data_IF_954547838179
#
_entry.id   IF_954547838179
#
_cell.length_a   1.000
_cell.length_b   1.000
_cell.length_c   1.000
_cell.angle_alpha   90.00
_cell.angle_beta   90.00
_cell.angle_gamma   90.00
#
_symmetry.space_group_name_H-M   'P 1'
#
loop_
_entity.id
_entity.type
_entity.pdbx_description
1 polymer ?
#
# COMPACT_ATOMS: atom_id res chain seq x y z
N UNK A 1 7.09 11.32 23.38
CA UNK A 1 8.18 10.78 23.78
C UNK A 1 8.07 9.68 22.95
N UNK A 2 9.20 9.19 22.35
CA UNK A 2 9.10 8.02 21.71
C UNK A 2 10.38 6.97 22.24
N UNK A 3 10.22 5.69 22.06
CA UNK A 3 11.51 4.61 22.55
C UNK A 3 11.74 4.19 21.61
N UNK A 4 12.84 3.35 21.48
CA UNK A 4 13.23 2.68 20.29
C UNK A 4 13.43 1.46 20.84
N UNK A 5 13.03 0.43 19.77
CA UNK A 5 12.53 -0.99 19.80
C UNK A 5 13.68 -1.44 18.53
N UNK A 6 14.64 -2.22 18.65
CA UNK A 6 14.85 -3.46 17.41
C UNK A 6 14.05 -4.52 17.65
N UNK A 7 13.62 -4.68 15.83
CA UNK A 7 13.08 -5.37 15.23
C UNK A 7 13.75 -6.39 14.47
N UNK A 8 13.67 -8.03 15.31
CA UNK A 8 14.77 -9.07 14.21
C UNK A 8 13.17 -9.76 13.70
N UNK A 9 13.38 -9.55 12.28
CA UNK A 9 12.52 -10.68 11.89
C UNK A 9 13.29 -11.70 10.15
N UNK A 10 12.95 -12.81 10.71
CA UNK A 10 13.45 -13.98 9.46
C UNK A 10 12.54 -13.77 7.94
N UNK A 11 13.35 -13.28 6.69
CA UNK A 11 12.50 -13.61 5.50
C UNK A 11 13.02 -14.62 5.02
N UNK A 12 12.45 -15.16 3.87
CA UNK A 12 12.94 -16.03 2.92
C UNK A 12 14.58 -15.36 2.22
N UNK A 13 14.63 -14.54 2.09
CA UNK A 13 16.15 -13.73 1.56
C UNK A 13 17.44 -13.29 2.70
N UNK A 14 16.50 -13.95 3.49
CA UNK A 14 17.52 -13.39 4.94
C UNK A 14 17.27 -13.00 5.96
N UNK A 15 18.08 -12.71 7.38
CA UNK A 15 17.49 -12.30 8.24
C UNK A 15 17.16 -10.73 8.29
N UNK A 16 16.26 -9.47 8.22
CA UNK A 16 16.27 -8.14 8.72
C UNK A 16 16.23 -8.01 10.23
N UNK A 17 17.47 -6.82 10.67
CA UNK A 17 16.80 -5.97 11.87
C UNK A 17 16.57 -4.58 11.74
N UNK A 18 15.70 -4.34 12.27
CA UNK A 18 15.42 -2.78 12.34
C UNK A 18 15.11 -2.12 13.08
N UNK A 19 15.73 -0.81 13.17
CA UNK A 19 15.41 -0.06 14.82
C UNK A 19 14.14 0.81 14.31
N UNK A 20 13.09 0.49 15.32
CA UNK A 20 11.76 1.58 15.42
C UNK A 20 11.55 2.30 15.84
N UNK A 21 11.24 3.39 16.40
CA UNK A 21 11.10 4.79 17.35
C UNK A 21 9.37 4.17 17.31
N UNK A 22 8.47 3.82 18.47
CA UNK A 22 7.72 3.89 18.54
C UNK A 22 6.86 5.06 19.64
N UNK A 23 6.33 5.53 19.74
CA UNK A 23 5.37 6.67 20.18
C UNK A 23 5.02 5.84 21.76
N UNK A 24 5.41 6.30 22.79
CA UNK A 24 4.97 5.80 24.09
C UNK A 24 3.46 6.16 24.50
N UNK A 25 2.99 7.58 24.00
CA UNK A 25 1.60 7.64 24.27
C UNK A 25 0.68 6.96 23.71
N UNK A 26 -0.49 7.43 23.83
CA UNK A 26 -2.10 6.97 22.79
C UNK A 26 -1.56 7.74 21.84
N UNK A 27 -1.70 7.30 20.04
CA UNK A 27 -1.70 7.43 19.09
C UNK A 27 -2.88 6.89 18.32
N UNK A 28 -3.00 7.76 16.96
CA UNK A 28 -3.94 6.94 15.73
C UNK A 28 -3.06 5.74 15.31
N UNK A 29 -4.47 4.90 14.93
CA UNK A 29 -3.60 3.71 14.51
C UNK A 29 -2.60 4.34 13.15
N UNK A 30 -2.76 4.97 12.55
CA UNK A 30 -2.16 5.83 11.49
C UNK A 30 -0.71 5.91 11.95
N UNK A 31 -0.94 6.06 13.20
CA UNK A 31 0.55 6.56 13.23
C UNK A 31 1.58 5.51 13.09
N UNK A 32 1.57 4.17 12.87
CA UNK A 32 2.29 3.27 12.95
C UNK A 32 2.95 2.85 11.38
N UNK A 33 2.03 3.40 10.55
CA UNK A 33 2.16 3.45 8.76
C UNK A 33 3.51 3.58 8.36
N UNK A 34 4.13 4.91 8.40
CA UNK A 34 5.56 4.83 8.76
C UNK A 34 6.41 3.47 8.98
N UNK A 35 6.46 3.44 10.19
CA UNK A 35 6.85 1.95 10.54
C UNK A 35 7.25 0.59 10.41
N UNK A 36 5.54 0.47 9.70
CA UNK A 36 5.27 -0.65 8.87
C UNK A 36 6.01 -0.64 7.26
N UNK A 37 5.77 0.65 6.91
CA UNK A 37 6.44 0.50 5.74
C UNK A 37 7.85 0.84 5.31
N UNK A 38 8.59 1.48 6.27
CA UNK A 38 9.97 1.00 6.84
C UNK A 38 10.61 -0.48 6.78
N UNK A 39 9.34 -1.55 7.40
CA UNK A 39 9.93 -2.34 7.49
C UNK A 39 9.69 -3.23 6.54
N UNK A 40 8.95 -3.29 5.47
CA UNK A 40 8.23 -3.80 4.21
C UNK A 40 9.90 -3.59 3.42
N UNK A 41 10.03 -1.94 2.99
CA UNK A 41 11.18 -1.79 2.66
C UNK A 41 12.21 -2.34 2.78
N UNK A 42 12.92 -2.69 3.81
CA UNK A 42 13.86 -3.26 4.68
C UNK A 42 14.04 -4.38 3.58
N UNK A 43 12.89 -5.11 3.99
CA UNK A 43 12.38 -6.46 3.77
C UNK A 43 12.51 -6.87 2.08
N UNK A 44 12.08 -5.91 1.12
CA UNK A 44 11.80 -6.26 -0.07
C UNK A 44 13.39 -5.73 -0.48
N UNK A 45 14.08 -4.66 0.31
CA UNK A 45 15.57 -4.22 -0.22
C UNK A 45 16.11 -6.05 -0.20
N UNK A 46 16.29 -6.82 0.98
CA UNK A 46 16.72 -8.32 0.86
C UNK A 46 16.60 -9.16 -0.39
N UNK A 47 14.99 -8.72 -0.86
CA UNK A 47 14.99 -9.50 -2.02
C UNK A 47 15.55 -9.01 -3.25
N UNK A 48 15.67 -8.00 -3.15
CA UNK A 48 16.58 -6.85 -4.17
C UNK A 48 17.41 -7.53 -4.19
N UNK A 49 18.34 -7.88 -3.02
CA UNK A 49 20.26 -7.54 -3.35
C UNK A 49 20.01 -9.54 -3.27
N UNK A 50 18.73 -10.01 -3.22
CA UNK A 50 19.03 -11.57 -3.25
C UNK A 50 18.97 -11.91 -5.16
N UNK A 51 17.80 -11.01 -5.66
CA UNK A 51 18.04 -11.10 -7.12
C UNK A 51 19.06 -11.06 -7.83
N UNK A 52 19.79 -9.60 -7.44
CA UNK A 52 20.99 -8.82 -7.91
C UNK A 52 22.31 -9.84 -8.05
N UNK A 53 22.18 -10.78 -6.54
CA UNK A 53 23.71 -11.61 -6.18
C UNK A 53 23.50 -12.51 -7.31
N UNK A 54 21.92 -13.17 -7.62
CA UNK A 54 21.62 -14.31 -8.97
C UNK A 54 21.87 -13.94 -10.13
N UNK A 55 22.09 -12.78 -10.49
CA UNK A 55 22.78 -12.37 -11.64
C UNK A 55 21.62 -10.98 -12.52
N UNK A 56 20.24 -11.50 -11.61
CA UNK A 56 19.15 -10.43 -12.40
C UNK A 56 19.43 -8.70 -12.03
N UNK A 57 18.65 -8.20 -12.94
CA UNK A 57 18.59 -7.05 -12.76
C UNK A 57 16.82 -6.16 -13.13
N UNK A 58 16.98 -5.28 -11.82
CA UNK A 58 15.65 -4.95 -11.72
C UNK A 58 15.46 -3.72 -12.15
N UNK A 59 14.54 -3.88 -12.97
CA UNK A 59 13.97 -2.83 -13.83
C UNK A 59 12.85 -1.55 -13.40
N UNK A 60 12.71 -1.89 -11.90
CA UNK A 60 12.07 -0.71 -11.79
C UNK A 60 12.74 0.51 -11.37
N UNK A 61 12.19 1.74 -11.83
CA UNK A 61 13.55 2.69 -11.32
C UNK A 61 12.69 4.29 -11.54
N UNK A 62 13.36 5.52 -10.60
CA UNK A 62 12.43 6.54 -10.29
C UNK A 62 11.98 6.70 -12.33
N UNK A 63 11.20 7.24 -12.38
CA UNK A 63 10.38 7.57 -14.37
C UNK A 63 9.59 6.09 -14.74
N UNK A 64 9.66 5.16 -13.91
CA UNK A 64 8.85 4.52 -14.45
C UNK A 64 7.53 3.98 -13.26
N UNK A 65 6.40 4.07 -14.58
CA UNK A 65 5.41 4.51 -13.78
C UNK A 65 4.20 3.57 -14.30
N UNK A 66 4.02 2.27 -14.81
CA UNK A 66 3.86 0.82 -15.12
C UNK A 66 2.55 0.72 -14.37
N UNK A 67 3.14 0.28 -13.40
CA UNK A 67 2.40 0.40 -11.49
C UNK A 67 1.32 1.68 -11.07
N UNK A 68 1.93 2.69 -11.71
CA UNK A 68 0.89 3.88 -11.39
C UNK A 68 -0.27 4.06 -12.02
N UNK A 69 -0.24 3.13 -13.18
CA UNK A 69 -2.03 2.92 -13.75
C UNK A 69 -2.46 1.85 -13.57
N UNK A 70 -2.37 0.84 -12.09
CA UNK A 70 -2.96 -0.21 -11.83
C UNK A 70 -3.98 0.08 -10.90
N UNK A 71 -4.78 -0.81 -10.41
CA UNK A 71 -5.95 -0.68 -9.11
C UNK A 71 -4.88 -1.36 -7.66
N UNK A 72 -4.57 0.33 -7.60
CA UNK A 72 -3.54 -0.08 -6.09
C UNK A 72 -4.22 0.06 -5.23
N UNK A 73 -4.63 -1.37 -4.29
CA UNK A 73 -4.87 -1.39 -2.89
C UNK A 73 -4.62 -0.83 -1.75
N UNK A 74 -5.20 -0.28 -0.76
CA UNK A 74 -4.44 0.87 0.11
C UNK A 74 -5.31 0.45 1.63
N UNK A 75 -4.66 0.07 2.67
CA UNK A 75 -5.24 -0.11 3.71
C UNK A 75 -5.58 1.20 4.89
N UNK A 76 -6.84 0.83 5.50
CA UNK A 76 -7.54 1.83 5.75
C UNK A 76 -6.34 2.78 6.70
N UNK A 77 -5.36 2.68 7.27
CA UNK A 77 -4.37 3.20 8.68
C UNK A 77 -3.58 3.73 7.42
N UNK A 78 -3.20 3.47 5.99
CA UNK A 78 -2.74 3.84 4.90
C UNK A 78 -3.77 5.01 4.58
N UNK A 79 -4.96 4.85 3.92
CA UNK A 79 -5.59 6.22 3.20
C UNK A 79 -6.49 7.65 4.69
N UNK A 80 -6.21 6.66 6.02
CA UNK A 80 -5.89 8.31 6.84
C UNK A 80 -5.32 8.29 6.62
N UNK A 81 -3.26 8.12 6.85
CA UNK A 81 -1.98 8.22 6.87
C UNK A 81 -2.22 9.46 5.62
N UNK A 82 -2.14 8.77 4.21
CA UNK A 82 -2.53 9.95 2.72
C UNK A 82 -3.48 11.38 2.91
N UNK A 83 -4.96 10.85 3.89
CA UNK A 83 -5.27 12.26 3.81
C UNK A 83 -4.53 13.37 4.89
N UNK A 84 -4.39 12.28 5.73
CA UNK A 84 -3.70 13.51 6.67
C UNK A 84 -2.04 14.17 6.15
N UNK A 85 -1.28 13.76 5.02
CA UNK A 85 -0.51 14.22 4.73
C UNK A 85 -0.50 14.77 3.12
N UNK A 86 -1.90 14.88 2.45
CA UNK A 86 -2.25 15.63 1.78
C UNK A 86 -2.66 17.02 2.78
N UNK A 87 -3.62 16.71 3.49
CA UNK A 87 -4.18 18.32 4.29
C UNK A 87 -2.91 19.02 4.85
N UNK A 88 -1.46 18.84 4.67
CA UNK A 88 0.00 19.34 4.97
C UNK A 88 0.58 20.12 4.12
N UNK A 89 -0.53 19.39 2.72
CA UNK A 89 0.20 20.53 1.80
C UNK A 89 0.09 21.95 1.42
N UNK A 90 0.68 22.51 1.11
CA UNK A 90 0.28 23.77 0.67
C UNK A 90 -1.33 23.95 -0.14
N UNK A 91 -1.95 24.82 -0.26
CA UNK A 91 -3.04 24.92 -0.81
C UNK A 91 -3.60 24.74 -2.42
N UNK A 92 -2.24 25.13 -2.66
CA UNK A 92 -2.15 25.30 -4.29
C UNK A 92 -1.95 23.83 -4.81
N UNK A 93 -1.07 23.26 -3.75
CA UNK A 93 -0.88 20.96 -4.00
C UNK A 93 -2.22 20.96 -4.06
N UNK A 94 -2.58 21.41 -2.58
CA UNK A 94 -4.15 20.53 -2.56
C UNK A 94 -5.35 20.35 -3.54
N UNK A 95 -5.64 21.66 -4.26
CA UNK A 95 -6.22 22.47 -5.31
C UNK A 95 -6.25 21.59 -6.38
N UNK A 96 -4.74 21.59 -6.75
CA UNK A 96 -4.26 20.39 -7.99
C UNK A 96 -4.73 18.91 -7.75
N UNK A 97 -4.02 18.54 -6.35
CA UNK A 97 -4.50 16.86 -6.09
C UNK A 97 -5.87 17.03 -6.56
N UNK A 98 -6.82 18.02 -5.83
CA UNK A 98 -8.40 17.71 -6.23
C UNK A 98 -8.61 17.48 -7.48
N UNK A 99 -8.14 18.69 -8.59
CA UNK A 99 -8.61 18.56 -9.94
C UNK A 99 -8.35 17.04 -10.25
N UNK A 100 -7.04 16.91 -9.85
CA UNK A 100 -6.60 15.49 -10.93
C UNK A 100 -7.63 14.41 -10.02
N UNK A 101 -7.96 14.26 -9.11
CA UNK A 101 -9.29 13.22 -8.58
C UNK A 101 -10.39 13.33 -8.86
N UNK A 102 -10.83 14.41 -9.57
CA UNK A 102 -11.85 14.69 -10.07
C UNK A 102 -11.69 14.40 -11.34
N UNK A 103 -11.09 14.29 -12.48
CA UNK A 103 -10.48 14.21 -13.70
C UNK A 103 -10.53 12.24 -13.18
N UNK A 104 -9.78 12.07 -12.42
CA UNK A 104 -10.29 10.49 -12.29
C UNK A 104 -11.50 10.07 -12.32
N UNK A 105 -12.00 10.68 -11.01
CA UNK A 105 -13.73 10.08 -10.85
C UNK A 105 -14.74 10.50 -11.87
N UNK A 106 -14.60 11.14 -12.89
CA UNK A 106 -15.32 11.31 -13.76
C UNK A 106 -14.90 10.60 -15.11
N UNK A 107 -13.77 9.75 -15.10
CA UNK A 107 -13.00 8.68 -16.19
C UNK A 107 -13.39 7.63 -15.82
N UNK A 108 -13.95 7.28 -14.52
CA UNK A 108 -14.16 6.23 -13.87
C UNK A 108 -15.75 5.96 -13.42
N UNK A 109 -16.50 7.04 -13.46
CA UNK A 109 -17.85 7.34 -13.63
C UNK A 109 -18.28 6.98 -14.68
N UNK A 110 -17.73 7.95 -15.83
CA UNK A 110 -17.91 7.10 -17.79
C UNK A 110 -18.16 5.60 -18.02
N UNK A 111 -17.04 5.04 -17.09
CA UNK A 111 -16.93 3.14 -17.38
C UNK A 111 -17.68 2.33 -16.50
N UNK A 112 -18.34 2.61 -15.40
CA UNK A 112 -19.36 2.48 -14.24
C UNK A 112 -18.66 2.03 -13.18
N UNK A 113 -17.12 1.66 -13.36
CA UNK A 113 -16.14 1.54 -12.19
C UNK A 113 -16.30 2.23 -11.07
N UNK A 114 -16.86 3.41 -10.70
CA UNK A 114 -17.08 4.40 -9.80
C UNK A 114 -17.54 3.67 -8.41
N UNK A 115 -18.63 3.14 -8.73
CA UNK A 115 -19.80 2.53 -7.65
C UNK A 115 -18.68 1.08 -7.18
N UNK A 116 -18.37 0.19 -8.40
CA UNK A 116 -17.80 -0.99 -7.89
C UNK A 116 -16.15 -0.73 -7.14
N UNK A 117 -15.45 0.58 -6.80
CA UNK A 117 -14.53 0.89 -6.58
C UNK A 117 -15.21 1.52 -5.12
N UNK A 118 -16.20 1.89 -4.63
CA UNK A 118 -16.52 2.34 -3.91
C UNK A 118 -16.92 1.33 -2.59
N UNK A 119 -17.86 0.63 -3.43
CA UNK A 119 -18.51 -0.71 -3.01
C UNK A 119 -17.49 -1.74 -2.18
N UNK A 120 -16.46 -1.87 -3.08
CA UNK A 120 -15.22 -2.62 -2.97
C UNK A 120 -14.56 -2.23 -1.67
N UNK A 121 -14.47 -0.82 -1.58
CA UNK A 121 -13.71 -0.20 -0.27
C UNK A 121 -14.60 -0.08 1.45
N UNK A 122 -15.73 -0.04 1.03
CA UNK A 122 -16.88 0.03 2.09
C UNK A 122 -17.22 -1.82 2.18
N UNK A 123 -17.11 -2.66 1.60
CA UNK A 123 -17.10 -4.06 1.28
C UNK A 123 -16.84 -4.20 2.90
N UNK A 124 -17.62 -5.19 3.63
CA UNK A 124 -17.49 -6.19 4.84
C UNK A 124 -16.97 -7.49 4.36
N UNK A 125 -17.09 -8.22 3.34
CA UNK A 125 -16.65 -9.27 2.95
C UNK A 125 -15.93 -9.04 1.60
N UNK A 126 -14.75 -8.62 1.74
CA UNK A 126 -14.07 -8.78 0.74
C UNK A 126 -13.78 -9.39 -0.68
N UNK A 127 -14.06 -8.94 -1.98
CA UNK A 127 -14.29 -9.88 -2.99
C UNK A 127 -13.10 -10.94 -3.11
N UNK A 128 -13.31 -12.00 -3.82
CA UNK A 128 -11.82 -12.76 -3.36
C UNK A 128 -11.52 -12.82 -4.86
N UNK A 129 -10.05 -13.10 -5.58
CA UNK A 129 -9.62 -12.85 -6.24
C UNK A 129 -10.53 -12.91 -8.15
N UNK A 130 -10.87 -14.17 -8.15
CA UNK A 130 -11.92 -14.25 -8.88
C UNK A 130 -12.94 -13.19 -9.45
N UNK A 131 -13.62 -12.40 -8.09
CA UNK A 131 -14.30 -11.49 -8.41
C UNK A 131 -13.55 -9.84 -8.45
N UNK A 132 -12.64 -10.13 -7.97
CA UNK A 132 -11.74 -8.88 -8.38
C UNK A 132 -10.69 -8.63 -9.89
N UNK A 133 -10.38 -9.46 -10.47
CA UNK A 133 -9.85 -10.10 -11.99
C UNK A 133 -10.63 -8.90 -12.80
N UNK A 134 -11.98 -9.26 -13.12
CA UNK A 134 -12.78 -8.54 -13.86
C UNK A 134 -12.51 -6.99 -14.18
N UNK A 135 -12.70 -6.32 -12.43
CA UNK A 135 -12.49 -4.81 -11.90
C UNK A 135 -10.99 -4.44 -12.16
N UNK A 136 -10.01 -5.69 -11.68
CA UNK A 136 -8.48 -5.26 -12.19
C UNK A 136 -8.32 -4.93 -13.64
N UNK A 137 -9.15 -5.91 -14.57
CA UNK A 137 -9.01 -5.61 -15.86
C UNK A 137 -9.50 -4.74 -16.50
N UNK A 138 -10.51 -4.14 -16.14
CA UNK A 138 -11.45 -2.93 -16.29
C UNK A 138 -10.72 -2.00 -16.16
N UNK A 139 -10.11 -1.44 -15.10
CA UNK A 139 -9.47 -0.51 -14.32
C UNK A 139 -8.34 -0.28 -15.25
N UNK A 140 -7.78 -1.73 -15.54
CA UNK A 140 -6.31 -1.18 -15.90
C UNK A 140 -6.15 -0.89 -17.61
N UNK A 141 -7.33 -1.14 -18.13
CA UNK A 141 -7.34 -1.18 -19.25
C UNK A 141 -7.89 0.41 -19.42
N UNK A 142 -7.87 1.58 -18.69
CA UNK A 142 -8.30 3.31 -18.71
C UNK A 142 -7.13 3.49 -18.90
N UNK A 143 -5.44 2.95 -18.63
CA UNK A 143 -4.69 3.90 -18.38
C UNK A 143 -4.13 5.10 -17.56
N UNK A 144 -5.07 5.34 -16.69
CA UNK A 144 -5.50 6.32 -16.13
C UNK A 144 -4.47 5.83 -14.83
N UNK A 145 -3.67 7.91 -15.24
CA UNK A 145 -2.65 7.84 -14.24
C UNK A 145 -3.08 8.02 -12.71
N UNK A 146 -2.84 7.41 -11.78
CA UNK A 146 -2.88 7.64 -10.62
C UNK A 146 -2.85 9.10 -10.09
N UNK A 147 -3.52 9.70 -9.19
CA UNK A 147 -3.98 10.98 -9.09
C UNK A 147 -2.98 11.83 -8.63
N UNK A 148 -1.86 11.12 -7.89
CA UNK A 148 -0.54 11.36 -6.98
C UNK A 148 0.64 11.64 -8.03
N UNK A 149 0.94 11.04 -9.71
CA UNK A 149 1.49 10.65 -10.48
C UNK A 149 1.54 12.22 -11.49
N UNK A 150 2.85 13.05 -11.57
CA UNK A 150 2.91 14.36 -12.00
C UNK A 150 4.18 14.00 -13.13
N UNK A 151 4.51 14.22 -14.21
CA UNK A 151 5.07 13.69 -14.69
C UNK A 151 5.55 12.18 -14.84
N UNK A 152 4.65 11.00 -14.82
CA UNK A 152 5.58 9.78 -14.11
C UNK A 152 6.50 9.77 -12.86
N UNK A 153 6.35 10.43 -12.23
CA UNK A 153 7.15 10.96 -11.31
C UNK A 153 6.10 11.39 -9.69
N UNK A 154 5.68 10.32 -8.60
CA UNK A 154 4.78 10.03 -7.83
C UNK A 154 5.29 11.71 -6.61
N UNK A 155 4.26 12.83 -6.73
CA UNK A 155 4.57 13.64 -6.01
C UNK A 155 3.92 13.30 -4.32
N UNK A 156 3.80 12.34 -4.24
CA UNK A 156 4.25 11.90 -2.66
C UNK A 156 4.67 10.48 -2.79
N UNK A 157 6.16 10.65 -2.99
CA UNK A 157 6.85 9.29 -3.44
C UNK A 157 7.34 9.02 -1.45
N UNK A 158 7.67 9.58 -0.52
CA UNK A 158 8.17 9.23 0.79
C UNK A 158 7.39 8.99 1.44
N UNK A 159 5.28 9.08 0.79
CA UNK A 159 4.47 8.69 1.46
C UNK A 159 3.41 7.96 0.67
N UNK A 160 4.25 7.21 -0.55
CA UNK A 160 3.61 6.17 -1.00
C UNK A 160 3.15 4.84 -0.16
N UNK A 161 1.99 4.89 -0.66
CA UNK A 161 1.48 2.87 0.28
C UNK A 161 2.63 1.93 -0.17
N UNK A 162 2.30 1.26 1.04
CA UNK A 162 3.37 0.02 0.97
C UNK A 162 3.00 -0.68 -0.51
N UNK A 163 2.28 -1.11 -1.00
CA UNK A 163 1.96 -1.89 -2.20
C UNK A 163 2.47 -1.37 -3.69
N UNK A 164 2.75 0.21 -3.04
CA UNK A 164 3.47 0.76 -4.45
C UNK A 164 5.40 0.67 -4.22
N UNK A 165 5.70 0.18 -3.03
CA UNK A 165 7.18 -0.09 -2.70
C UNK A 165 7.37 -1.73 -2.91
N UNK A 166 6.39 -2.34 -2.59
CA UNK A 166 6.55 -4.18 -2.79
C UNK A 166 6.84 -4.54 -4.13
N UNK A 167 6.61 -3.47 -5.28
CA UNK A 167 5.90 -4.10 -6.28
C UNK A 167 7.39 -3.85 -7.14
N UNK A 168 7.90 -4.61 -7.35
CA UNK A 168 9.28 -4.50 -8.13
C UNK A 168 9.35 -5.74 -9.23
N UNK A 169 10.54 -5.35 -10.24
CA UNK A 169 9.99 -6.61 -11.56
C UNK A 169 11.53 -6.70 -12.26
N UNK A 170 12.09 -8.25 -12.58
CA UNK A 170 13.27 -8.49 -13.33
C UNK A 170 13.40 -8.46 -14.87
N UNK A 171 11.83 -8.91 -15.27
CA UNK A 171 11.65 -8.24 -16.66
C UNK A 171 11.62 -7.06 -16.81
N UNK A 172 11.86 -6.97 -18.13
CA UNK A 172 11.80 -5.51 -19.13
C UNK A 172 10.17 -4.98 -18.86
N UNK A 173 10.73 -3.64 -18.01
CA UNK A 173 9.98 -2.62 -17.48
C UNK A 173 8.79 -2.31 -18.43
N UNK A 174 8.76 -2.22 -19.85
CA UNK A 174 7.78 -2.11 -21.11
C UNK A 174 6.74 -3.23 -21.39
N UNK A 175 7.18 -4.56 -20.44
CA UNK A 175 6.36 -5.35 -20.28
C UNK A 175 4.61 -5.55 -19.09
N UNK A 176 5.31 -4.91 -18.43
CA UNK A 176 4.80 -4.04 -17.09
C UNK A 176 3.44 -3.69 -18.08
N UNK A 177 4.02 -3.07 -19.05
CA UNK A 177 2.25 -2.13 -19.71
C UNK A 177 1.74 -3.06 -20.29
N UNK A 178 1.54 -4.16 -20.64
CA UNK A 178 0.55 -5.26 -20.91
C UNK A 178 1.20 -6.87 -20.42
N UNK A 179 0.92 -7.07 -19.20
CA UNK A 179 1.32 -8.43 -18.72
C UNK A 179 0.41 -9.74 -18.88
N UNK A 180 -0.61 -8.99 -20.08
CA UNK A 180 -1.59 -10.58 -20.11
C UNK A 180 -0.37 -10.80 -21.63
N UNK A 181 -0.13 -9.66 -22.37
CA UNK A 181 0.53 -10.34 -23.27
C UNK A 181 2.52 -10.75 -22.92
N UNK A 182 2.93 -10.45 -22.12
CA UNK A 182 4.06 -10.62 -21.99
C UNK A 182 4.51 -10.93 -20.35
N UNK A 183 5.12 -11.95 -20.00
CA UNK A 183 5.20 -12.32 -18.82
C UNK A 183 5.61 -11.92 -18.12
N UNK A 184 5.11 -10.79 -16.80
CA UNK A 184 6.17 -10.07 -15.21
C UNK A 184 7.07 -11.08 -14.62
N UNK A 185 8.30 -10.81 -14.54
CA UNK A 185 8.94 -11.91 -13.36
C UNK A 185 8.83 -10.58 -12.31
N UNK A 186 7.84 -10.70 -11.45
CA UNK A 186 7.77 -9.85 -9.66
C UNK A 186 8.47 -10.40 -9.03
N UNK A 187 9.53 -9.52 -8.48
CA UNK A 187 10.38 -10.06 -7.07
C UNK A 187 9.04 -10.53 -6.06
N UNK A 188 10.23 -11.37 -5.53
CA UNK A 188 8.41 -11.88 -3.97
C UNK A 188 8.53 -10.97 -3.09
N UNK A 189 7.33 -10.65 -2.54
CA UNK A 189 6.94 -9.93 -1.53
C UNK A 189 7.00 -10.68 -0.03
N UNK A 190 7.96 -10.67 0.69
CA UNK A 190 8.50 -11.53 1.95
C UNK A 190 7.17 -11.15 2.97
N UNK A 191 6.63 -9.68 3.09
CA UNK A 191 5.96 -9.36 4.11
C UNK A 191 4.68 -8.35 3.23
N UNK A 192 3.35 -8.44 3.62
CA UNK A 192 2.78 -7.67 2.66
C UNK A 192 1.93 -6.61 3.62
N UNK A 193 2.66 -5.22 3.76
CA UNK A 193 2.32 -4.70 4.85
C UNK A 193 0.99 -4.25 4.45
N UNK A 194 0.76 -3.72 3.98
CA UNK A 194 -1.00 -3.53 3.72
C UNK A 194 -2.00 -4.43 3.69
N UNK A 195 -1.81 -5.28 3.59
CA UNK A 195 -2.82 -6.42 4.32
C UNK A 195 -2.44 -6.52 5.69
N UNK A 196 -1.16 -6.52 6.12
CA UNK A 196 -0.55 -6.46 7.78
C UNK A 196 -1.41 -5.05 8.33
N UNK A 197 -1.63 -4.36 7.61
CA UNK A 197 -2.59 -2.82 8.40
C UNK A 197 -3.59 -3.03 8.28
N UNK A 198 -4.13 -3.43 7.40
CA UNK A 198 -5.78 -3.89 7.47
C UNK A 198 -6.48 -4.86 8.10
N UNK A 199 -5.97 -6.08 8.84
CA UNK A 199 -5.84 -6.22 9.65
C UNK A 199 -5.78 -5.90 11.06
N UNK A 200 -4.40 -5.57 11.09
CA UNK A 200 -4.38 -4.46 12.32
C UNK A 200 -5.33 -3.33 12.80
N UNK A 201 -5.81 -2.83 11.70
CA UNK A 201 -7.11 -2.20 11.54
C UNK A 201 -8.00 -2.80 12.28
N UNK A 202 -8.77 -3.62 11.68
CA UNK A 202 -9.59 -4.26 11.78
C UNK A 202 -9.84 -5.12 13.08
N UNK A 203 -9.04 -5.48 13.88
CA UNK A 203 -8.71 -5.93 15.30
C UNK A 203 -8.64 -4.84 16.18
N UNK A 204 -8.27 -3.65 15.85
CA UNK A 204 -8.52 -2.50 16.75
C UNK A 204 -9.52 -2.00 16.92
N UNK A 205 -10.54 -1.96 15.57
CA UNK A 205 -11.87 -1.17 15.74
C UNK A 205 -12.59 -1.99 15.51
N UNK A 206 -12.75 -3.71 15.60
CA UNK A 206 -13.63 -4.56 15.82
C UNK A 206 -14.29 -4.16 14.20
N UNK A 207 -14.01 -4.20 13.48
CA UNK A 207 -14.38 -3.83 11.48
C UNK A 207 -13.68 -5.43 11.23
N UNK A 208 -14.19 -5.71 9.85
CA UNK A 208 -13.66 -6.23 8.68
C UNK A 208 -12.95 -5.48 8.00
N UNK A 209 -11.72 -6.22 8.11
CA UNK A 209 -10.44 -5.70 7.07
C UNK A 209 -10.87 -5.37 5.99
N UNK A 210 -10.22 -3.77 5.55
CA UNK A 210 -10.71 -3.54 4.50
C UNK A 210 -9.45 -3.18 3.73
N UNK A 211 -9.12 -3.42 2.08
CA UNK A 211 -8.20 -3.48 1.07
C UNK A 211 -9.55 -2.12 0.58
N UNK A 212 -9.03 -0.48 0.62
CA UNK A 212 -9.60 0.21 -0.35
C UNK A 212 -8.60 0.62 -1.33
N UNK A 213 -9.38 0.82 -2.84
CA UNK A 213 -8.38 1.61 -3.82
C UNK A 213 -8.29 2.80 -3.70
N UNK A 214 -6.83 3.17 -3.96
CA UNK A 214 -6.03 4.19 -4.15
C UNK A 214 -6.72 5.38 -4.61
N UNK A 215 -7.39 5.34 -5.69
CA UNK A 215 -8.21 6.00 -6.73
C UNK A 215 -10.29 6.55 -5.45
N UNK A 216 -10.25 5.89 -4.47
CA UNK A 216 -11.34 6.64 -3.53
C UNK A 216 -10.89 6.52 -2.30
N UNK A 217 -9.64 6.37 -2.02
CA UNK A 217 -9.10 6.31 -0.61
C UNK A 217 -9.23 7.72 -0.05
N UNK A 218 -9.38 8.76 -0.21
CA UNK A 218 -9.42 9.75 0.12
C UNK A 218 -10.29 10.68 0.60
N UNK A 219 -11.92 9.93 -0.61
CA UNK A 219 -12.98 10.09 -0.76
C UNK A 219 -13.07 9.06 0.82
N UNK A 220 -12.77 7.95 0.77
CA UNK A 220 -13.41 6.71 2.13
C UNK A 220 -12.49 7.46 2.72
N UNK A 221 -11.27 8.11 2.75
CA UNK A 221 -10.65 8.54 4.85
C UNK A 221 -11.88 10.05 5.25
N UNK A 222 -11.47 10.63 4.41
CA UNK A 222 -12.83 11.68 4.58
C UNK A 222 -14.52 11.53 5.61
N UNK A 223 -14.93 10.10 4.96
CA UNK A 223 -16.46 9.92 5.12
C UNK A 223 -16.29 8.62 6.64
N UNK A 224 -15.08 8.29 6.51
CA UNK A 224 -14.73 7.43 7.48
C UNK A 224 -13.79 8.18 8.83
N UNK A 225 -13.73 9.55 9.27
CA UNK A 225 -13.12 10.20 10.03
C UNK A 225 -12.98 9.63 11.27
N UNK A 226 -13.69 9.71 11.63
CA UNK A 226 -14.35 9.23 13.16
C UNK A 226 -13.67 8.20 13.36
N UNK A 227 -13.53 6.84 12.55
CA UNK A 227 -12.78 5.62 12.78
C UNK A 227 -11.11 5.89 12.63
N UNK A 228 -10.81 6.55 12.40
CA UNK A 228 -9.15 7.50 13.18
C UNK A 228 -9.16 8.05 14.25
N UNK A 229 -10.26 8.26 15.00
CA UNK A 229 -10.04 8.73 16.14
C UNK A 229 -10.02 8.38 17.51
N UNK A 230 -10.49 7.57 17.47
CA UNK A 230 -9.75 6.00 18.39
C UNK A 230 -8.01 6.47 18.67
N UNK A 231 -7.65 6.41 19.78
CA UNK A 231 -6.03 6.03 20.37
C UNK A 231 -5.92 5.28 20.81
N UNK A 232 -4.80 4.27 20.66
CA UNK A 232 -4.14 3.18 21.15
C UNK A 232 -2.57 3.66 22.08
N UNK A 233 -2.29 2.73 22.92
CA UNK A 233 -0.61 2.71 23.15
C UNK A 233 0.02 2.43 22.07
N UNK A 234 0.94 2.93 21.71
CA UNK A 234 1.75 2.85 20.50
C UNK A 234 2.23 1.60 20.84
N UNK A 235 3.13 1.17 21.86
CA UNK A 235 3.85 -0.40 21.72
C UNK A 235 2.84 -1.08 21.80
N UNK A 236 1.25 -0.95 22.07
CA UNK A 236 0.13 -1.91 22.02
C UNK A 236 0.00 -2.13 20.26
N UNK A 237 -0.05 -1.16 19.27
CA UNK A 237 -0.11 -1.10 18.33
C UNK A 237 1.18 -1.88 17.30
N UNK A 238 2.23 -1.37 18.03
CA UNK A 238 3.03 -1.58 17.18
C UNK A 238 3.27 -3.66 17.60
N UNK A 239 2.80 -4.08 18.73
CA UNK A 239 2.75 -5.51 19.00
C UNK A 239 1.73 -6.44 18.52
N UNK A 240 0.73 -6.21 18.36
CA UNK A 240 -0.09 -6.41 17.08
C UNK A 240 -0.07 -6.63 15.98
N UNK A 241 0.72 -5.36 15.69
CA UNK A 241 1.00 -5.05 13.88
C UNK A 241 1.90 -5.99 13.62
N UNK A 242 3.02 -6.54 14.33
CA UNK A 242 3.93 -7.44 14.53
C UNK A 242 3.37 -8.85 14.72
N UNK A 243 2.47 -8.95 15.29
CA UNK A 243 1.65 -10.14 15.14
C UNK A 243 1.13 -10.18 13.73
N UNK A 244 0.86 -9.87 13.05
CA UNK A 244 0.31 -9.97 12.01
C UNK A 244 1.44 -9.90 10.45
N UNK A 245 2.26 -9.37 10.49
CA UNK A 245 3.47 -9.39 9.94
C UNK A 245 4.19 -11.10 10.06
N UNK A 246 4.40 -11.44 11.58
CA UNK A 246 4.79 -12.59 11.58
C UNK A 246 3.63 -13.68 10.84
N UNK A 247 2.42 -13.59 11.25
CA UNK A 247 1.69 -14.78 10.11
C UNK A 247 1.70 -14.94 8.67
N UNK A 248 2.20 -13.57 7.95
CA UNK A 248 2.08 -13.49 6.48
C UNK A 248 3.79 -14.37 6.41
N UNK A 249 4.50 -14.11 6.97
CA UNK A 249 6.57 -14.57 6.96
C UNK A 249 6.12 -16.24 7.33
N UNK A 250 5.57 -16.17 8.28
CA UNK A 250 5.14 -18.02 8.42
C UNK A 250 4.29 -18.65 7.12
N UNK A 251 3.65 -17.89 6.26
CA UNK A 251 3.16 -18.77 4.98
C UNK A 251 4.32 -18.54 4.17
N UNK A 252 4.87 -17.60 4.00
CA UNK A 252 6.11 -17.64 2.96
C UNK A 252 6.95 -18.90 3.17
N UNK A 253 7.04 -19.26 4.64
CA UNK A 253 8.17 -20.39 4.48
C UNK A 253 7.65 -21.84 4.14
N UNK A 254 6.38 -21.39 4.40
CA UNK A 254 5.21 -22.67 3.88
C UNK A 254 5.24 -23.05 2.40
N UNK A 255 5.36 -22.04 1.69
CA UNK A 255 5.11 -22.30 0.06
C UNK A 255 6.78 -22.38 -0.62
N UNK A 256 7.45 -23.01 -0.05
CA UNK A 256 8.67 -24.06 -0.57
C UNK A 256 8.49 -25.14 -0.64
#
# INVERSE_FOLDING_TARGET
>A
MTERYDISLNTPAGQLTSAVEVPTGFVPVSAIVPMMRRLGEEAQALEERRSIEAGHAISCKKGCAACCRMLVPVSAPEAFALRDHVQTLPETEQTRLAQRFAVTRTALLARGLWNDLIEMGESTNPPDDDALEPINRAYYALRLPCAFLDQDVCTIYEHRPAACRELLVTSPAEWCQDPVAHPVDALPVPVRIGPALSLLWGELTEQPPKLIPLATALDWAARHEQENRPRWQGTHILDRALDKVWRFLSQAFQQK
#
